data_IF_145434941860
#
_entry.id   IF_145434941860
#
_cell.length_a   1.000
_cell.length_b   1.000
_cell.length_c   1.000
_cell.angle_alpha   90.00
_cell.angle_beta   90.00
_cell.angle_gamma   90.00
#
_symmetry.space_group_name_H-M   'P 1'
#
loop_
_entity.id
_entity.type
_entity.pdbx_description
1 polymer ?
#
# COMPACT_ATOMS: atom_id res chain seq x y z
N UNK A 1 16.65 -12.28 -37.39
CA UNK A 1 15.57 -14.14 -37.94
C UNK A 1 15.63 -14.34 -39.10
N UNK A 2 15.51 -14.97 -39.99
CA UNK A 2 15.15 -15.49 -41.50
C UNK A 2 13.75 -16.07 -41.26
N UNK A 3 12.75 -15.60 -41.76
CA UNK A 3 10.72 -15.52 -41.38
C UNK A 3 10.65 -15.65 -42.93
N UNK A 4 9.98 -16.49 -43.20
CA UNK A 4 9.49 -16.96 -44.16
C UNK A 4 8.03 -16.36 -44.29
N UNK A 5 7.29 -14.95 -44.99
CA UNK A 5 6.03 -14.76 -44.57
C UNK A 5 5.38 -15.21 -45.86
N UNK A 6 4.23 -16.03 -45.53
CA UNK A 6 3.31 -16.22 -46.37
C UNK A 6 2.04 -14.83 -46.85
N UNK A 7 2.10 -14.89 -48.11
CA UNK A 7 1.03 -13.51 -48.30
C UNK A 7 0.10 -14.56 -49.35
N UNK A 8 -1.03 -14.68 -48.55
CA UNK A 8 -2.40 -14.64 -49.38
C UNK A 8 -2.31 -13.92 -49.85
N UNK A 9 -2.92 -13.57 -51.28
CA UNK A 9 -3.51 -12.76 -52.49
C UNK A 9 -5.01 -12.35 -52.01
N UNK A 10 -5.33 -11.17 -51.53
CA UNK A 10 -6.65 -10.93 -51.01
C UNK A 10 -7.05 -10.23 -52.59
N UNK A 11 -7.18 -10.53 -53.33
CA UNK A 11 -7.80 -10.24 -54.71
C UNK A 11 -8.80 -11.53 -54.76
N UNK A 12 -10.02 -10.55 -54.42
CA UNK A 12 -11.55 -10.67 -54.93
C UNK A 12 -11.79 -10.88 -56.48
N UNK A 13 -10.94 -10.73 -57.51
CA UNK A 13 -10.72 -10.17 -58.71
C UNK A 13 -9.62 -10.83 -59.73
N UNK A 14 -9.81 -12.32 -60.15
CA UNK A 14 -9.23 -13.14 -60.90
C UNK A 14 -9.95 -13.44 -62.47
N UNK A 15 -9.88 -13.17 -63.42
CA UNK A 15 -10.94 -13.16 -64.71
C UNK A 15 -11.51 -14.75 -64.66
N UNK A 16 -12.76 -14.20 -64.56
CA UNK A 16 -13.88 -15.56 -64.99
C UNK A 16 -13.68 -16.51 -65.96
N UNK A 17 -12.80 -16.56 -66.68
CA UNK A 17 -12.59 -17.53 -67.83
C UNK A 17 -11.27 -18.68 -68.10
N UNK A 18 -11.98 -20.12 -67.96
CA UNK A 18 -10.95 -21.00 -68.29
C UNK A 18 -10.28 -21.96 -66.48
N UNK A 19 -11.09 -22.45 -65.98
CA UNK A 19 -10.73 -23.57 -65.13
C UNK A 19 -12.30 -24.10 -64.50
N UNK A 20 -13.02 -25.68 -64.67
CA UNK A 20 -13.77 -25.98 -64.54
C UNK A 20 -14.80 -25.71 -63.14
N UNK A 21 -16.07 -25.70 -62.91
CA UNK A 21 -16.98 -24.70 -62.76
C UNK A 21 -17.04 -25.81 -61.45
N UNK A 22 -16.42 -26.82 -60.59
CA UNK A 22 -16.21 -27.09 -58.87
C UNK A 22 -15.30 -26.77 -58.40
N UNK A 23 -13.92 -25.84 -58.59
CA UNK A 23 -13.49 -25.82 -57.52
C UNK A 23 -13.69 -24.06 -56.80
N UNK A 24 -14.59 -23.63 -57.17
CA UNK A 24 -14.54 -22.32 -56.62
C UNK A 24 -15.46 -22.08 -55.37
N UNK A 25 -16.86 -23.41 -55.09
CA UNK A 25 -17.64 -23.03 -53.69
C UNK A 25 -16.63 -24.05 -53.04
N UNK A 26 -15.74 -24.76 -53.26
CA UNK A 26 -15.34 -25.76 -52.12
C UNK A 26 -14.31 -24.60 -51.52
N UNK A 27 -14.14 -23.70 -51.85
CA UNK A 27 -12.47 -23.40 -50.80
C UNK A 27 -13.27 -21.86 -50.04
N UNK A 28 -14.63 -21.76 -50.06
CA UNK A 28 -15.46 -20.29 -49.31
C UNK A 28 -15.02 -21.03 -48.02
N UNK A 29 -15.76 -22.45 -47.62
CA UNK A 29 -16.19 -22.50 -46.35
C UNK A 29 -15.43 -23.07 -45.82
N UNK A 30 -13.91 -23.83 -46.44
CA UNK A 30 -12.80 -24.47 -45.61
C UNK A 30 -11.18 -23.28 -45.66
N UNK A 31 -11.65 -22.14 -46.36
CA UNK A 31 -10.76 -21.28 -46.38
C UNK A 31 -9.72 -21.11 -45.09
N UNK A 32 -10.69 -20.64 -43.68
CA UNK A 32 -9.94 -20.77 -42.78
C UNK A 32 -9.07 -21.69 -42.31
N UNK A 33 -9.82 -23.51 -42.27
CA UNK A 33 -8.76 -24.06 -41.86
C UNK A 33 -7.45 -24.30 -42.81
N UNK A 34 -7.82 -23.99 -43.91
CA UNK A 34 -6.69 -24.05 -44.78
C UNK A 34 -5.46 -22.94 -44.38
N UNK A 35 -6.28 -21.55 -43.69
CA UNK A 35 -5.05 -20.41 -43.48
C UNK A 35 -4.64 -20.92 -42.28
N UNK A 36 -4.95 -21.89 -41.45
CA UNK A 36 -4.41 -22.11 -40.11
C UNK A 36 -3.25 -23.13 -40.35
N UNK A 37 -4.00 -24.01 -41.21
CA UNK A 37 -3.08 -25.55 -40.99
C UNK A 37 -1.85 -24.84 -41.88
N UNK A 38 -1.75 -23.47 -42.77
CA UNK A 38 -0.73 -22.97 -43.63
C UNK A 38 0.13 -22.43 -42.78
N UNK A 39 -0.56 -21.37 -41.66
CA UNK A 39 0.40 -20.93 -40.77
C UNK A 39 1.01 -21.42 -39.58
N UNK A 40 0.22 -23.25 -39.62
CA UNK A 40 1.24 -23.55 -38.67
C UNK A 40 2.51 -24.93 -39.22
N UNK A 41 2.36 -24.30 -40.05
CA UNK A 41 3.32 -25.05 -41.21
C UNK A 41 4.82 -24.98 -40.81
N UNK A 42 5.52 -25.67 -40.25
CA UNK A 42 7.76 -25.33 -39.78
C UNK A 42 8.46 -24.53 -41.14
N UNK A 43 9.35 -23.81 -40.62
CA UNK A 43 10.13 -23.34 -41.52
C UNK A 43 10.62 -24.09 -42.59
N UNK A 44 11.12 -25.60 -42.06
CA UNK A 44 11.78 -26.70 -43.16
C UNK A 44 10.97 -26.92 -43.90
N UNK A 45 9.10 -27.27 -43.58
CA UNK A 45 8.33 -27.28 -44.63
C UNK A 45 8.02 -26.10 -45.95
N UNK A 46 8.18 -24.62 -45.54
CA UNK A 46 7.73 -23.32 -45.70
C UNK A 46 8.86 -23.74 -46.90
N UNK A 47 10.34 -23.44 -46.38
CA UNK A 47 11.19 -23.37 -47.48
C UNK A 47 11.26 -25.21 -48.24
N UNK A 48 10.77 -26.00 -48.25
CA UNK A 48 10.66 -27.52 -49.23
C UNK A 48 9.43 -27.22 -50.17
N UNK A 49 8.55 -26.31 -50.18
CA UNK A 49 7.08 -25.92 -50.75
C UNK A 49 7.40 -24.95 -51.29
N UNK A 50 8.02 -23.83 -50.73
CA UNK A 50 8.64 -22.68 -52.07
C UNK A 50 9.31 -23.32 -53.08
N UNK A 51 10.39 -24.16 -52.72
CA UNK A 51 11.29 -24.90 -53.98
C UNK A 51 10.18 -25.57 -54.83
N UNK A 52 8.97 -26.24 -54.16
CA UNK A 52 7.98 -27.40 -54.97
C UNK A 52 7.50 -26.40 -56.01
N UNK A 53 6.68 -24.86 -54.83
CA UNK A 53 5.73 -24.22 -55.96
C UNK A 53 6.91 -23.41 -56.60
N UNK A 54 7.60 -23.47 -56.61
CA UNK A 54 8.68 -22.74 -57.87
C UNK A 54 8.65 -23.16 -58.84
N UNK A 55 9.03 -25.03 -58.53
CA UNK A 55 9.06 -25.85 -59.90
C UNK A 55 7.93 -26.37 -60.42
N UNK A 56 6.97 -27.06 -59.76
CA UNK A 56 5.79 -27.20 -60.62
C UNK A 56 4.47 -26.60 -60.13
N UNK A 57 4.34 -25.09 -59.70
CA UNK A 57 3.34 -24.00 -59.91
C UNK A 57 1.88 -24.76 -58.75
N UNK A 58 2.31 -25.62 -58.27
CA UNK A 58 1.20 -26.53 -57.42
C UNK A 58 1.69 -26.60 -56.21
N UNK A 59 1.65 -26.51 -54.70
CA UNK A 59 1.61 -27.49 -53.51
C UNK A 59 0.17 -28.14 -52.85
N UNK A 60 0.27 -29.41 -52.33
CA UNK A 60 -0.33 -30.03 -51.31
C UNK A 60 -0.13 -30.08 -49.78
N UNK A 61 -0.95 -29.33 -49.51
CA UNK A 61 -1.20 -29.24 -47.63
C UNK A 61 -2.47 -30.14 -47.40
N UNK A 62 -1.59 -30.58 -46.05
CA UNK A 62 -2.64 -31.47 -45.51
C UNK A 62 -3.33 -30.69 -44.47
N UNK A 63 -4.76 -30.76 -44.50
CA UNK A 63 -5.99 -29.90 -44.09
C UNK A 63 -6.30 -30.60 -43.21
N UNK A 64 -6.57 -30.84 -42.14
CA UNK A 64 -7.35 -31.29 -40.74
C UNK A 64 -9.17 -30.87 -41.29
N UNK A 65 -9.70 -31.82 -41.16
CA UNK A 65 -11.05 -31.50 -41.80
C UNK A 65 -11.74 -30.81 -43.01
N UNK A 66 -10.94 -31.41 -44.12
CA UNK A 66 -11.24 -31.81 -45.56
C UNK A 66 -12.02 -33.11 -46.52
N UNK A 67 -12.62 -33.38 -46.82
CA UNK A 67 -13.08 -34.77 -47.59
C UNK A 67 -12.27 -35.27 -48.00
N UNK A 68 -11.04 -35.00 -48.27
CA UNK A 68 -9.88 -35.31 -49.24
C UNK A 68 -8.79 -35.17 -47.92
N UNK A 69 -8.65 -34.75 -47.12
CA UNK A 69 -7.69 -34.60 -46.31
C UNK A 69 -6.49 -33.32 -47.00
N UNK A 70 -6.25 -32.79 -48.26
CA UNK A 70 -5.35 -32.35 -48.98
C UNK A 70 -6.43 -31.07 -49.74
N UNK A 71 -5.33 -30.13 -49.62
CA UNK A 71 -5.46 -28.32 -50.14
C UNK A 71 -4.35 -28.54 -51.25
N UNK A 72 -4.64 -28.64 -52.58
CA UNK A 72 -4.22 -27.83 -53.41
C UNK A 72 -3.49 -26.19 -53.65
N UNK A 73 -2.67 -26.01 -53.41
CA UNK A 73 -2.62 -24.42 -53.31
C UNK A 73 -1.52 -23.49 -54.37
N UNK A 74 -1.93 -22.99 -55.21
CA UNK A 74 -1.51 -22.73 -56.59
C UNK A 74 -0.57 -21.66 -56.70
N UNK A 75 0.25 -20.76 -57.35
CA UNK A 75 0.72 -19.51 -57.02
C UNK A 75 0.05 -18.32 -57.35
N UNK A 76 -0.68 -18.43 -58.28
CA UNK A 76 -2.23 -17.27 -57.29
C UNK A 76 -2.51 -17.20 -56.34
N UNK A 77 -2.45 -17.77 -55.02
CA UNK A 77 -3.19 -17.81 -54.08
C UNK A 77 -2.29 -17.78 -52.80
N UNK A 78 -1.00 -18.28 -53.02
CA UNK A 78 -0.05 -18.06 -52.19
C UNK A 78 1.32 -17.87 -52.70
N UNK A 79 2.57 -16.81 -52.02
CA UNK A 79 3.65 -16.56 -52.40
C UNK A 79 4.55 -17.48 -50.80
N UNK A 80 5.65 -17.75 -51.09
CA UNK A 80 6.75 -18.34 -50.06
C UNK A 80 7.44 -17.22 -50.50
N UNK A 81 8.39 -16.56 -49.34
CA UNK A 81 9.38 -16.07 -49.80
C UNK A 81 10.31 -15.60 -48.42
N UNK A 82 11.33 -15.57 -48.40
CA UNK A 82 12.95 -15.88 -47.54
C UNK A 82 12.98 -14.10 -47.15
N UNK A 83 12.69 -13.68 -45.97
CA UNK A 83 12.37 -12.34 -45.85
C UNK A 83 13.94 -12.03 -44.51
N UNK A 84 14.76 -11.58 -44.95
CA UNK A 84 15.34 -10.68 -43.72
C UNK A 84 15.05 -9.68 -42.68
N UNK A 85 14.37 -9.86 -41.21
CA UNK A 85 13.34 -8.90 -40.23
C UNK A 85 14.76 -8.43 -39.46
N UNK A 86 15.42 -7.27 -39.06
CA UNK A 86 15.85 -6.41 -38.02
C UNK A 86 15.01 -6.53 -37.30
N UNK A 87 15.26 -6.81 -35.39
CA UNK A 87 14.38 -6.44 -34.75
C UNK A 87 15.12 -5.51 -33.67
N UNK A 88 14.86 -4.15 -32.89
CA UNK A 88 15.53 -3.27 -32.80
C UNK A 88 14.89 -3.21 -31.00
N UNK A 89 13.84 -4.07 -30.61
CA UNK A 89 13.16 -3.62 -30.34
C UNK A 89 12.54 -4.91 -29.09
N UNK A 90 13.24 -5.57 -27.85
CA UNK A 90 12.52 -6.50 -27.08
C UNK A 90 11.43 -5.99 -26.04
N UNK A 91 10.41 -7.22 -26.69
CA UNK A 91 8.95 -6.82 -25.91
C UNK A 91 9.43 -8.03 -24.74
N UNK A 92 9.33 -7.08 -23.45
CA UNK A 92 8.72 -7.79 -22.32
C UNK A 92 7.55 -7.39 -21.97
N UNK A 93 6.94 -9.00 -21.18
CA UNK A 93 6.12 -8.32 -20.06
C UNK A 93 7.09 -7.86 -18.38
N UNK A 94 6.79 -7.43 -17.50
CA UNK A 94 7.72 -7.01 -16.50
C UNK A 94 6.75 -8.06 -15.16
N UNK A 95 7.61 -8.76 -14.35
CA UNK A 95 7.24 -9.46 -13.01
C UNK A 95 6.55 -8.18 -12.29
N UNK A 96 5.41 -8.48 -11.61
CA UNK A 96 4.88 -7.47 -10.47
C UNK A 96 5.21 -8.02 -8.94
N UNK A 97 5.96 -7.37 -8.46
CA UNK A 97 5.79 -7.55 -6.94
C UNK A 97 4.99 -6.33 -6.12
N UNK A 98 3.88 -7.36 -5.53
CA UNK A 98 2.24 -6.43 -4.56
C UNK A 98 3.19 -6.63 -3.23
N UNK A 99 3.52 -6.11 -2.16
CA UNK A 99 3.71 -5.87 -0.51
C UNK A 99 2.24 -5.43 -0.27
N UNK A 100 1.34 -6.26 -0.04
CA UNK A 100 0.21 -5.63 0.92
C UNK A 100 0.36 -6.06 2.25
N UNK A 101 -0.35 -5.06 2.71
CA UNK A 101 -0.43 -4.49 4.31
C UNK A 101 -1.63 -4.61 5.11
N UNK A 102 -2.34 -5.37 5.87
CA UNK A 102 -3.36 -5.27 6.32
C UNK A 102 -3.65 -4.58 7.48
N UNK A 103 -3.65 -3.73 7.31
CA UNK A 103 -3.70 -2.76 8.14
C UNK A 103 -4.55 -2.99 10.07
N UNK A 104 -6.04 -3.39 9.39
CA UNK A 104 -6.13 -4.47 10.65
C UNK A 104 -5.83 -5.71 11.54
N UNK A 105 -4.73 -5.95 11.14
CA UNK A 105 -4.32 -6.77 11.51
C UNK A 105 -3.00 -6.24 12.16
N UNK A 106 -2.15 -5.41 11.56
CA UNK A 106 -1.25 -4.60 12.14
C UNK A 106 -1.02 -3.89 13.53
N UNK A 107 -2.61 -3.43 13.09
CA UNK A 107 -2.99 -2.64 14.68
C UNK A 107 -3.69 -3.85 15.69
N UNK A 108 -4.13 -4.72 15.45
CA UNK A 108 -4.76 -6.34 16.65
C UNK A 108 -3.26 -6.60 17.09
N UNK A 109 -2.29 -6.66 16.13
CA UNK A 109 -1.05 -7.40 16.59
C UNK A 109 -0.48 -6.15 17.44
N UNK A 110 -0.34 -5.03 17.35
CA UNK A 110 0.38 -3.66 18.16
C UNK A 110 -0.49 -4.03 19.60
N UNK A 111 -1.42 -3.94 19.51
CA UNK A 111 -2.46 -3.38 20.99
C UNK A 111 -1.86 -5.14 21.65
N UNK A 112 -2.15 -6.20 21.12
CA UNK A 112 -1.82 -7.22 21.73
C UNK A 112 -0.63 -7.36 22.55
N UNK A 113 1.00 -6.82 21.74
CA UNK A 113 2.41 -6.51 22.17
C UNK A 113 2.69 -5.54 22.93
N UNK A 114 1.21 -4.55 22.67
CA UNK A 114 1.79 -3.53 24.04
C UNK A 114 0.71 -3.06 25.31
N UNK A 115 0.00 -4.16 25.07
CA UNK A 115 -1.46 -4.47 26.17
C UNK A 115 -0.18 -5.44 27.32
N UNK A 116 -1.18 -4.33 28.51
CA UNK A 116 -0.34 -5.00 30.57
C UNK A 116 -1.26 -4.37 31.33
N UNK A 117 -1.14 -5.12 32.42
CA UNK A 117 -1.64 -4.51 33.52
C UNK A 117 -0.63 -3.88 34.51
N UNK A 118 -1.01 -2.76 35.47
CA UNK A 118 -0.09 -1.94 36.74
C UNK A 118 0.47 -3.64 37.30
N UNK A 119 1.72 -3.24 37.97
CA UNK A 119 1.81 -4.47 39.19
C UNK A 119 1.04 -4.26 40.70
N UNK A 120 0.49 -5.25 41.05
CA UNK A 120 -0.20 -5.38 41.72
C UNK A 120 -1.85 -5.12 42.00
N UNK A 121 -1.87 -4.80 40.66
CA UNK A 121 -3.46 -3.97 40.44
C UNK A 121 -3.68 -4.77 39.02
N UNK A 122 -4.34 -5.71 38.70
CA UNK A 122 -5.17 -6.04 37.33
C UNK A 122 -6.24 -5.63 36.65
N UNK A 123 -6.65 -4.55 37.51
CA UNK A 123 -8.01 -4.10 37.00
C UNK A 123 -7.42 -2.25 36.12
N UNK A 124 -6.60 -2.73 36.33
CA UNK A 124 -5.23 -1.12 35.86
C UNK A 124 -4.40 -1.77 34.32
N UNK A 125 -5.44 -1.75 33.28
CA UNK A 125 -4.20 -1.94 31.88
C UNK A 125 -4.09 -0.85 31.43
N UNK A 126 -3.10 -1.07 30.85
CA UNK A 126 -2.03 -0.16 29.85
C UNK A 126 -2.07 -0.44 28.21
N UNK A 127 -2.07 0.48 27.24
CA UNK A 127 -1.91 0.39 26.20
C UNK A 127 -0.40 0.85 25.75
N UNK A 128 0.54 0.83 25.93
CA UNK A 128 2.35 1.06 25.56
C UNK A 128 1.81 1.10 24.16
N UNK A 129 1.57 1.84 23.57
CA UNK A 129 0.79 2.66 22.23
C UNK A 129 2.37 3.51 22.02
N UNK A 130 3.20 3.54 20.81
CA UNK A 130 4.07 4.40 20.62
C UNK A 130 3.75 5.58 20.69
N UNK A 131 4.14 6.93 21.16
CA UNK A 131 3.42 8.30 20.79
C UNK A 131 3.55 8.69 19.37
N UNK A 132 4.44 8.41 18.15
CA UNK A 132 4.10 8.55 17.02
C UNK A 132 2.56 8.22 16.56
N UNK A 133 1.86 6.82 16.87
CA UNK A 133 0.73 6.56 16.71
C UNK A 133 -0.56 6.52 17.91
N UNK A 134 -0.13 7.16 18.72
CA UNK A 134 -0.83 6.92 19.65
C UNK A 134 -1.84 7.95 19.47
N UNK A 135 -3.39 7.44 19.20
CA UNK A 135 -4.94 8.29 19.46
C UNK A 135 -4.96 9.81 19.98
N UNK A 136 -4.67 9.83 21.41
CA UNK A 136 -4.15 11.16 21.90
C UNK A 136 -3.01 11.23 21.91
N UNK A 137 -2.47 12.00 21.77
CA UNK A 137 -1.11 12.34 22.57
C UNK A 137 -0.97 12.82 23.82
N UNK A 138 -2.00 13.68 24.28
CA UNK A 138 -1.48 13.95 25.53
C UNK A 138 -2.88 14.42 26.35
N UNK A 139 -3.42 13.84 27.66
CA UNK A 139 -4.36 14.19 28.30
C UNK A 139 -3.86 15.65 29.31
N UNK A 140 -4.79 16.41 29.05
CA UNK A 140 -5.28 17.14 30.41
C UNK A 140 -5.97 17.33 31.15
N UNK A 141 -5.23 17.28 32.54
CA UNK A 141 -5.96 17.01 33.62
C UNK A 141 -6.10 17.98 34.53
N UNK A 142 -6.95 19.10 34.42
CA UNK A 142 -7.28 19.97 35.89
C UNK A 142 -7.62 19.61 37.66
N UNK A 143 -6.67 20.05 38.09
CA UNK A 143 -7.28 19.39 39.73
C UNK A 143 -8.63 19.76 40.43
N UNK A 144 -9.63 21.02 39.94
CA UNK A 144 -9.95 21.50 40.02
C UNK A 144 -10.59 22.02 38.73
N UNK A 145 -12.39 22.12 39.11
CA UNK A 145 -13.31 22.75 38.26
C UNK A 145 -13.98 24.73 38.48
N UNK A 146 -12.77 25.51 39.11
CA UNK A 146 -12.94 26.79 39.49
C UNK A 146 -12.72 27.40 38.26
N UNK A 147 -13.15 28.76 38.19
CA UNK A 147 -12.60 29.59 36.59
C UNK A 147 -11.63 29.69 36.36
N UNK A 148 -10.71 29.95 37.11
CA UNK A 148 -9.19 29.68 37.19
C UNK A 148 -8.67 28.79 36.33
N UNK A 149 -8.73 27.32 36.47
CA UNK A 149 -8.38 26.04 35.69
C UNK A 149 -8.91 26.47 34.28
N UNK A 150 -10.50 26.57 33.80
CA UNK A 150 -10.80 26.08 33.10
C UNK A 150 -10.78 27.50 31.95
N UNK A 151 -9.50 28.48 32.20
CA UNK A 151 -9.03 29.25 31.52
C UNK A 151 -7.76 28.70 30.97
N UNK A 152 -6.90 28.21 32.15
CA UNK A 152 -5.23 28.00 31.96
C UNK A 152 -5.65 26.22 30.91
N UNK A 153 -6.85 25.77 30.98
CA UNK A 153 -6.86 24.41 29.79
C UNK A 153 -7.60 25.07 28.67
N UNK A 154 -7.91 26.40 28.73
CA UNK A 154 -8.57 26.59 27.09
C UNK A 154 -7.18 27.30 26.71
N UNK A 155 -6.08 28.05 27.24
CA UNK A 155 -5.13 28.33 26.94
C UNK A 155 -3.66 27.55 26.28
N UNK A 156 -4.24 26.46 27.32
CA UNK A 156 -3.25 24.78 26.66
C UNK A 156 -3.18 24.21 25.94
N UNK A 157 -5.00 24.33 25.82
CA UNK A 157 -5.70 23.24 24.45
C UNK A 157 -4.50 24.34 22.96
N UNK A 158 -5.70 25.66 22.95
CA UNK A 158 -5.09 26.33 22.16
C UNK A 158 -3.81 26.35 21.40
N UNK A 159 -3.19 26.26 22.78
CA UNK A 159 -1.17 26.23 22.35
C UNK A 159 -1.30 24.90 21.39
N UNK A 160 -1.65 23.55 22.07
CA UNK A 160 -1.24 22.15 21.78
C UNK A 160 -1.92 22.05 20.38
N UNK A 161 -3.06 22.63 20.17
CA UNK A 161 -3.80 22.48 18.91
C UNK A 161 -2.77 23.18 17.90
N UNK A 162 -2.49 24.50 17.91
CA UNK A 162 -0.70 25.20 17.66
C UNK A 162 0.24 24.71 16.84
N UNK A 163 0.45 23.84 17.91
CA UNK A 163 1.75 22.88 17.66
C UNK A 163 1.40 21.62 17.28
N UNK A 164 0.10 21.34 16.58
CA UNK A 164 -0.68 20.04 15.80
C UNK A 164 -0.46 18.73 17.10
N UNK A 165 -0.63 18.93 17.93
CA UNK A 165 -0.51 17.90 19.36
C UNK A 165 -2.04 17.73 19.24
N UNK A 166 -2.64 16.42 18.80
CA UNK A 166 -3.65 15.74 19.52
C UNK A 166 -4.18 15.50 20.64
N UNK A 167 -4.97 16.14 21.17
CA UNK A 167 -4.87 15.74 23.33
C UNK A 167 -6.26 16.02 23.60
N UNK A 168 -6.62 15.20 24.49
CA UNK A 168 -7.90 15.16 25.27
C UNK A 168 -8.15 15.91 26.64
N UNK A 169 -9.43 16.41 26.82
CA UNK A 169 -9.66 17.12 28.56
C UNK A 169 -10.15 16.08 29.29
N UNK A 170 -9.83 15.83 30.46
CA UNK A 170 -10.92 15.44 31.13
C UNK A 170 -10.58 16.26 32.49
N UNK A 171 -12.20 16.86 32.47
CA UNK A 171 -12.10 17.47 33.58
C UNK A 171 -13.27 16.95 34.29
N UNK A 172 -13.60 15.58 34.28
CA UNK A 172 -14.40 14.71 35.31
C UNK A 172 -14.30 14.84 36.62
N UNK A 173 -15.49 14.84 37.64
CA UNK A 173 -15.27 14.93 38.86
C UNK A 173 -14.40 13.83 39.88
N UNK A 174 -13.65 12.54 39.02
CA UNK A 174 -13.62 11.52 39.41
C UNK A 174 -11.97 11.96 39.67
N UNK A 175 -11.09 11.06 40.64
CA UNK A 175 -9.61 11.29 41.56
C UNK A 175 -8.57 11.32 40.20
N UNK A 176 -7.65 11.90 40.38
CA UNK A 176 -6.66 12.14 39.07
C UNK A 176 -5.84 10.99 38.87
N UNK A 177 -5.66 10.11 39.94
CA UNK A 177 -5.59 8.90 39.65
C UNK A 177 -6.60 7.54 38.65
N UNK A 178 -7.66 8.06 39.06
CA UNK A 178 -8.79 7.48 37.93
C UNK A 178 -8.05 8.04 36.38
N UNK A 179 -8.74 9.25 36.43
CA UNK A 179 -8.73 10.29 35.29
C UNK A 179 -7.47 9.16 34.06
N UNK A 180 -6.27 9.47 35.27
CA UNK A 180 -4.95 8.91 34.59
C UNK A 180 -5.22 6.84 34.27
N UNK A 181 -5.70 6.05 35.04
CA UNK A 181 -5.96 4.73 34.67
C UNK A 181 -6.74 4.80 33.51
N UNK A 182 -7.74 5.62 33.25
CA UNK A 182 -8.54 5.47 31.91
C UNK A 182 -8.03 5.73 30.76
N UNK A 183 -7.17 6.62 31.08
CA UNK A 183 -6.16 7.33 29.75
C UNK A 183 -5.18 6.72 29.56
N UNK A 184 -4.78 6.08 30.77
CA UNK A 184 -3.34 4.91 30.21
C UNK A 184 -3.85 3.50 29.38
N UNK A 185 -5.23 3.20 29.62
CA UNK A 185 -5.99 1.68 28.70
C UNK A 185 -6.09 1.97 27.86
N UNK A 186 -6.48 3.48 27.60
CA UNK A 186 -7.18 4.48 25.96
C UNK A 186 -5.45 4.95 25.23
N UNK A 187 -4.27 4.22 26.15
CA UNK A 187 -2.93 4.30 25.29
C UNK A 187 -2.36 6.09 25.19
N UNK A 188 -2.91 6.80 26.07
CA UNK A 188 -2.18 8.65 25.91
C UNK A 188 -1.02 8.34 26.35
N UNK A 189 -0.14 8.78 25.56
CA UNK A 189 1.39 8.55 26.33
C UNK A 189 1.77 9.75 27.40
N UNK A 190 1.34 10.43 27.46
CA UNK A 190 2.00 12.04 28.01
C UNK A 190 0.33 12.28 28.94
N UNK A 191 0.52 12.82 30.28
CA UNK A 191 -0.87 13.66 30.81
C UNK A 191 -0.32 15.36 31.56
N UNK A 192 -0.61 16.23 31.08
CA UNK A 192 -0.57 17.24 31.75
C UNK A 192 -1.33 17.87 32.98
N UNK A 193 -0.95 18.04 33.68
CA UNK A 193 -1.86 18.11 35.49
C UNK A 193 -1.95 19.84 35.57
N UNK A 194 -3.31 20.20 35.77
CA UNK A 194 -2.76 21.57 36.27
C UNK A 194 -3.31 22.28 37.19
N UNK A 195 -2.06 22.60 38.41
CA UNK A 195 -2.63 22.55 39.93
C UNK A 195 -2.76 23.89 40.59
N UNK A 196 -2.78 23.81 41.88
CA UNK A 196 -2.87 25.18 42.18
C UNK A 196 -1.63 26.16 42.20
N UNK A 197 -0.64 25.60 42.22
CA UNK A 197 0.30 26.08 41.82
C UNK A 197 0.67 26.88 40.34
N UNK A 198 -0.33 25.81 39.58
CA UNK A 198 0.40 26.37 38.46
C UNK A 198 -0.63 27.71 38.31
N UNK A 199 -1.79 28.14 38.63
CA UNK A 199 -2.40 29.49 38.36
C UNK A 199 -1.43 30.52 39.21
N UNK A 200 -0.19 29.85 39.97
CA UNK A 200 0.67 31.32 40.63
C UNK A 200 1.69 31.58 39.60
N UNK A 201 2.43 30.09 39.25
CA UNK A 201 3.71 30.57 38.45
C UNK A 201 4.23 29.94 36.86
N UNK A 202 2.70 29.60 36.24
CA UNK A 202 2.85 29.58 34.81
C UNK A 202 3.79 27.77 34.78
N UNK A 203 3.71 27.51 35.78
CA UNK A 203 4.14 25.42 35.61
C UNK A 203 3.28 24.64 35.88
N UNK A 204 3.54 23.54 34.48
CA UNK A 204 3.23 22.41 34.97
C UNK A 204 3.50 21.30 35.15
N UNK A 205 2.59 19.87 35.21
CA UNK A 205 3.37 18.25 35.55
C UNK A 205 3.09 17.59 34.77
N UNK A 206 4.34 17.44 33.63
CA UNK A 206 4.12 16.41 32.43
C UNK A 206 4.08 15.07 33.28
N UNK A 207 3.30 14.35 33.05
CA UNK A 207 3.74 12.77 33.35
C UNK A 207 3.60 11.92 32.11
N UNK A 208 4.63 11.01 32.63
CA UNK A 208 4.50 9.93 31.02
C UNK A 208 4.24 8.41 31.47
N UNK A 209 3.07 8.10 30.41
CA UNK A 209 2.13 6.62 30.61
C UNK A 209 2.77 5.45 30.89
N UNK A 210 4.25 4.83 30.80
CA UNK A 210 4.72 3.89 31.44
C UNK A 210 5.78 3.68 32.20
N UNK A 211 6.42 5.01 32.60
CA UNK A 211 6.86 5.07 33.81
C UNK A 211 6.09 5.52 35.25
N UNK A 212 4.81 6.42 34.58
CA UNK A 212 4.41 7.05 35.50
C UNK A 212 5.29 8.14 36.30
N UNK A 213 6.69 8.73 36.02
CA UNK A 213 6.71 9.52 36.45
C UNK A 213 6.70 10.44 35.86
N UNK A 214 7.10 12.03 36.46
CA UNK A 214 6.52 13.15 36.25
C UNK A 214 7.53 14.21 36.33
N UNK A 215 7.73 15.40 35.79
CA UNK A 215 8.24 16.58 35.59
C UNK A 215 7.40 18.07 35.75
N UNK A 216 7.85 18.78 36.42
CA UNK A 216 7.64 19.98 36.47
C UNK A 216 8.55 21.28 35.75
N UNK A 217 7.90 21.69 34.61
CA UNK A 217 8.49 22.52 34.37
C UNK A 217 7.55 24.10 33.91
N UNK A 218 7.88 25.37 33.25
CA UNK A 218 7.28 26.03 32.59
C UNK A 218 6.33 25.53 31.57
N UNK A 219 5.12 25.85 31.31
CA UNK A 219 4.71 25.70 30.17
C UNK A 219 5.38 25.90 28.64
N UNK A 220 6.14 26.75 28.59
CA UNK A 220 7.00 26.56 26.85
C UNK A 220 7.72 25.18 26.98
N UNK A 221 8.50 25.12 28.49
CA UNK A 221 9.74 23.50 28.41
C UNK A 221 9.03 22.32 28.29
N UNK A 222 7.68 22.49 28.68
CA UNK A 222 6.95 21.00 29.13
C UNK A 222 6.47 20.88 27.42
N UNK A 223 5.76 21.87 26.75
CA UNK A 223 5.03 21.69 25.29
C UNK A 223 6.27 21.51 24.18
N UNK A 224 7.74 21.84 24.42
CA UNK A 224 8.76 21.72 23.69
C UNK A 224 9.03 20.10 24.07
N UNK A 225 9.40 19.42 25.18
CA UNK A 225 9.87 18.23 25.61
C UNK A 225 8.02 17.15 25.01
N UNK A 226 6.76 17.91 24.94
CA UNK A 226 5.84 17.06 24.54
C UNK A 226 6.00 16.81 22.37
N UNK A 227 6.54 18.04 22.16
CA UNK A 227 6.49 18.06 20.83
C UNK A 227 7.94 17.20 20.34
N UNK A 228 8.76 17.14 21.13
CA UNK A 228 10.45 16.43 20.50
C UNK A 228 9.88 15.09 20.84
N UNK A 229 9.16 14.90 21.83
CA UNK A 229 8.56 13.72 22.43
C UNK A 229 7.60 12.76 21.32
N UNK A 230 6.96 13.78 21.26
CA UNK A 230 5.40 12.90 19.73
C UNK A 230 6.41 12.83 18.92
N UNK A 231 7.17 13.58 18.16
CA UNK A 231 8.30 13.70 17.09
C UNK A 231 8.92 12.35 17.12
N UNK A 232 9.51 11.98 18.20
CA UNK A 232 10.12 10.30 18.23
C UNK A 232 12.18 11.01 18.21
N UNK A 233 12.05 12.48 18.27
CA UNK A 233 13.61 13.25 18.72
C UNK A 233 14.17 13.32 20.03
N UNK A 234 13.07 13.14 20.98
CA UNK A 234 13.63 12.48 21.87
C UNK A 234 13.11 11.58 22.62
N UNK A 235 13.92 10.75 23.86
CA UNK A 235 13.24 9.67 24.65
C UNK A 235 12.52 10.46 26.24
N UNK A 236 11.89 9.83 26.78
CA UNK A 236 11.35 10.24 28.23
C UNK A 236 12.34 10.41 29.31
N UNK A 237 13.39 9.11 29.06
CA UNK A 237 14.88 9.80 29.03
C UNK A 237 15.49 11.27 29.37
N UNK A 238 15.91 11.18 28.00
CA UNK A 238 16.24 12.98 27.71
C UNK A 238 15.86 14.23 28.86
N UNK A 239 14.60 13.44 28.51
CA UNK A 239 13.46 14.90 29.15
C UNK A 239 13.73 14.52 30.66
N UNK A 240 13.87 13.60 31.34
CA UNK A 240 14.32 13.45 33.06
C UNK A 240 15.42 13.80 33.02
N UNK A 241 16.20 14.01 32.16
CA UNK A 241 18.01 14.61 32.42
C UNK A 241 17.82 16.50 32.52
N UNK A 242 17.37 16.92 31.65
CA UNK A 242 17.09 18.36 31.42
C UNK A 242 16.15 18.84 32.49
N UNK A 243 14.47 18.08 32.66
CA UNK A 243 14.06 18.97 33.14
C UNK A 243 13.71 18.29 34.89
N UNK A 244 13.54 18.97 36.13
CA UNK A 244 13.66 18.39 37.46
C UNK A 244 11.99 17.25 37.32
N UNK A 245 12.41 16.47 38.40
CA UNK A 245 11.38 15.17 38.48
C UNK A 245 10.54 15.68 39.60
N UNK A 246 9.50 15.62 39.87
CA UNK A 246 8.51 15.83 40.33
C UNK A 246 7.84 14.74 41.10
N UNK A 247 7.89 14.44 42.57
CA UNK A 247 8.30 13.67 43.54
C UNK A 247 6.38 13.47 43.84
N UNK A 248 5.43 15.11 44.17
CA UNK A 248 4.51 15.10 44.64
C UNK A 248 5.17 16.75 45.46
N UNK A 249 3.76 17.31 45.94
CA UNK A 249 3.66 18.27 46.72
C UNK A 249 3.84 17.31 48.22
N UNK A 250 5.01 17.92 49.15
CA UNK A 250 4.80 17.29 50.21
C UNK A 250 3.84 17.85 51.36
N UNK A 251 2.38 16.85 51.74
CA UNK A 251 1.75 17.59 52.66
C UNK A 251 2.45 18.19 53.78
N UNK A 252 3.69 19.03 53.64
CA UNK A 252 3.59 19.74 54.70
C UNK A 252 2.29 20.45 55.45
N UNK A 253 2.00 20.25 56.46
CA UNK A 253 1.15 20.25 57.33
C UNK A 253 -0.52 20.92 56.91
#
# INVERSE_FOLDING_TARGET
>A
MFLLKLQVGKDSSLPKDRLGQNSERTQRKDAKAVEESVEALSQEQRESFGQILNRCGVIKINVPGLPEGKAELGKALIQIVRRTRVENTREYTPNVIEPSFGIGRIFYCLLEHVYWHRPGDEARGVLSIPPLVAPSKVLIVPLSHSPGFASHVKKLSSRLRTLGISHTVDDSSASIGKRYARNDELGTPFGITIDFDSLKDDTITLRERDTMKQIRASVDDVLGAVVSLVNGSELWTDVLKRLPEFLGQSEDE
#
